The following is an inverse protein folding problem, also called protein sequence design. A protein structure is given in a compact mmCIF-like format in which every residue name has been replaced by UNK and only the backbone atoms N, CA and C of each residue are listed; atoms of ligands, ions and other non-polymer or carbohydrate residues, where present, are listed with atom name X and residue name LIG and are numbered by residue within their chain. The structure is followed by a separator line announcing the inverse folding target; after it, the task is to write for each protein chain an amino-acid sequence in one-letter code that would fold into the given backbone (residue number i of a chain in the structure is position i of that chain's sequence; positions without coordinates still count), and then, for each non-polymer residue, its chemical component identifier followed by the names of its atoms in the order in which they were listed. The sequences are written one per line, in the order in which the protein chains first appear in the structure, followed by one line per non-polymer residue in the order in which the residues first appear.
data_IF_301957459735
#
_entry.id   IF_301957459735
#
_cell.length_a   1.000
_cell.length_b   1.000
_cell.length_c   1.000
_cell.angle_alpha   90.00
_cell.angle_beta   90.00
_cell.angle_gamma   90.00
#
_symmetry.space_group_name_H-M   'P 1'
#
loop_
_entity.id
_entity.type
_entity.pdbx_description
1 polymer ?
#
# COMPACT_ATOMS: atom_id res chain seq x y z
N UNK A 1 -3.69 -16.64 -11.97
CA UNK A 1 -4.57 -17.69 -12.72
C UNK A 1 -4.22 -17.49 -14.43
N UNK A 2 -5.59 -16.45 -14.91
CA UNK A 2 -5.57 -16.15 -16.05
C UNK A 2 -3.71 -15.43 -16.67
N UNK A 3 -3.47 -15.00 -16.14
CA UNK A 3 -1.87 -14.59 -16.87
C UNK A 3 -1.49 -16.01 -16.63
N UNK A 4 -1.25 -17.02 -16.22
CA UNK A 4 -0.10 -18.17 -16.00
C UNK A 4 -1.00 -19.41 -17.09
N UNK A 5 -2.51 -19.12 -17.32
CA UNK A 5 -2.96 -20.27 -18.29
C UNK A 5 -3.60 -19.27 -19.40
N UNK A 6 -3.17 -18.69 -20.16
CA UNK A 6 -3.73 -17.36 -21.44
C UNK A 6 -5.16 -18.14 -21.92
N UNK A 7 -4.79 -19.21 -22.07
CA UNK A 7 -5.69 -20.53 -23.03
C UNK A 7 -7.05 -20.68 -21.92
N UNK A 8 -7.08 -20.44 -21.00
CA UNK A 8 -8.16 -20.49 -19.91
C UNK A 8 -8.50 -19.43 -19.44
N UNK A 9 -8.81 -18.05 -20.46
CA UNK A 9 -9.17 -17.00 -20.28
C UNK A 9 -10.60 -16.35 -20.19
N UNK A 10 -11.14 -17.70 -21.28
CA UNK A 10 -12.42 -17.31 -21.86
C UNK A 10 -13.64 -17.72 -20.50
N UNK A 11 -13.27 -18.57 -19.63
CA UNK A 11 -13.65 -18.85 -18.08
C UNK A 11 -14.04 -17.58 -17.50
N UNK A 12 -13.46 -16.53 -17.10
CA UNK A 12 -13.68 -15.29 -17.28
C UNK A 12 -14.28 -14.56 -17.71
N UNK A 13 -15.00 -14.99 -18.94
CA UNK A 13 -16.27 -14.31 -19.73
C UNK A 13 -17.57 -15.04 -19.18
N UNK A 14 -17.99 -16.58 -19.46
CA UNK A 14 -18.32 -17.37 -18.90
C UNK A 14 -18.61 -17.30 -17.47
N UNK A 15 -17.96 -16.56 -16.74
CA UNK A 15 -18.12 -17.02 -15.34
C UNK A 15 -18.94 -15.68 -14.64
N UNK A 16 -18.53 -14.84 -15.49
CA UNK A 16 -18.72 -13.38 -15.67
C UNK A 16 -18.23 -12.22 -14.59
N UNK A 17 -16.98 -13.19 -14.36
CA UNK A 17 -16.15 -11.90 -13.76
C UNK A 17 -15.55 -10.94 -14.19
N UNK A 18 -15.08 -11.35 -15.53
CA UNK A 18 -14.73 -10.15 -16.56
C UNK A 18 -15.60 -8.55 -16.59
N UNK A 19 -17.03 -9.48 -16.86
CA UNK A 19 -18.34 -8.43 -16.29
C UNK A 19 -17.98 -7.45 -15.15
N UNK A 20 -18.06 -8.18 -14.04
CA UNK A 20 -17.98 -7.99 -12.50
C UNK A 20 -16.75 -6.77 -12.14
N UNK A 21 -15.44 -7.52 -12.92
CA UNK A 21 -13.98 -6.36 -12.80
C UNK A 21 -14.26 -4.97 -13.47
N UNK A 22 -15.17 -5.34 -14.59
CA UNK A 22 -15.05 -4.16 -15.33
C UNK A 22 -16.09 -2.96 -14.76
N UNK A 23 -17.56 -3.47 -13.91
CA UNK A 23 -18.04 -2.74 -13.15
C UNK A 23 -17.00 -1.90 -11.78
N UNK A 24 -16.53 -2.70 -11.88
CA UNK A 24 -15.99 -2.49 -10.22
C UNK A 24 -14.34 -1.51 -10.72
N UNK A 25 -14.13 -2.06 -11.59
CA UNK A 25 -12.93 -0.98 -12.57
C UNK A 25 -13.49 0.60 -12.67
N UNK A 26 -14.87 0.86 -12.90
CA UNK A 26 -16.03 1.87 -13.84
C UNK A 26 -16.12 2.53 -12.11
N UNK A 27 -16.46 1.65 -11.43
CA UNK A 27 -16.91 2.52 -10.17
C UNK A 27 -15.33 2.95 -9.36
N UNK A 28 -14.35 2.69 -9.36
CA UNK A 28 -12.96 3.23 -8.72
C UNK A 28 -12.55 4.42 -9.66
N UNK A 29 -12.69 3.78 -10.48
CA UNK A 29 -11.85 5.18 -11.77
C UNK A 29 -13.23 6.46 -11.22
N UNK A 30 -14.60 6.39 -10.92
CA UNK A 30 -15.07 7.64 -10.87
C UNK A 30 -14.81 8.05 -9.39
N UNK A 31 -14.23 7.32 -8.61
CA UNK A 31 -13.51 7.92 -7.52
C UNK A 31 -12.56 8.41 -7.51
N UNK A 32 -11.84 8.10 -8.47
CA UNK A 32 -10.13 8.70 -8.52
C UNK A 32 -10.27 10.04 -9.16
N UNK A 33 -11.53 10.11 -10.14
CA UNK A 33 -11.81 11.35 -10.81
C UNK A 33 -12.14 12.43 -9.94
N UNK A 34 -12.88 12.09 -9.22
CA UNK A 34 -13.89 12.87 -8.01
C UNK A 34 -12.32 13.35 -6.93
N UNK A 35 -11.24 12.37 -6.58
CA UNK A 35 -10.25 12.74 -5.57
C UNK A 35 -9.42 13.84 -6.75
N UNK A 36 -9.14 13.64 -7.85
CA UNK A 36 -8.73 14.30 -8.73
C UNK A 36 -9.23 15.92 -8.75
N UNK A 37 -10.34 15.90 -9.27
CA UNK A 37 -11.07 17.06 -9.03
C UNK A 37 -11.13 18.04 -8.58
N UNK A 38 -11.40 17.53 -6.56
CA UNK A 38 -10.73 17.95 -5.59
C UNK A 38 -9.88 18.71 -5.25
N UNK A 39 -8.72 17.81 -5.67
CA UNK A 39 -7.21 18.79 -5.47
C UNK A 39 -7.34 19.78 -6.72
N UNK A 40 -7.79 19.71 -8.28
CA UNK A 40 -7.57 20.51 -8.91
C UNK A 40 -8.48 22.14 -8.76
N UNK A 41 -9.13 21.87 -7.86
CA UNK A 41 -10.19 23.08 -7.07
C UNK A 41 -9.68 23.72 -5.86
N UNK A 42 -8.91 23.05 -5.33
CA UNK A 42 -7.76 23.05 -3.92
C UNK A 42 -6.60 23.31 -3.82
N UNK A 43 -6.34 23.45 -4.82
CA UNK A 43 -4.69 23.42 -5.11
C UNK A 43 -4.16 24.02 -3.77
N UNK A 44 -2.95 23.48 -3.41
CA UNK A 44 -2.38 24.54 -2.53
C UNK A 44 -2.15 25.83 -3.26
N UNK A 45 -1.72 27.06 -2.34
CA UNK A 45 -1.58 28.48 -2.89
C UNK A 45 -1.30 29.23 -1.97
N UNK A 46 -0.88 28.36 -0.90
CA UNK A 46 0.42 29.45 0.12
C UNK A 46 1.41 28.43 0.66
N UNK A 47 1.91 29.31 1.38
CA UNK A 47 3.14 28.28 2.39
C UNK A 47 2.83 27.54 3.24
N UNK A 48 1.51 27.68 3.66
CA UNK A 48 0.63 26.70 4.73
C UNK A 48 -0.07 25.77 4.30
N UNK A 49 -0.17 25.66 3.30
CA UNK A 49 -0.81 24.57 2.19
C UNK A 49 -0.15 23.04 2.08
N UNK A 50 -0.33 22.15 3.26
CA UNK A 50 0.24 20.46 3.17
C UNK A 50 -0.02 20.20 1.62
N UNK A 51 1.04 20.03 0.72
CA UNK A 51 1.03 19.10 -0.52
C UNK A 51 0.70 18.14 0.01
N UNK A 52 0.68 17.16 -0.56
CA UNK A 52 0.12 15.71 -0.97
C UNK A 52 0.58 15.10 -1.61
N UNK A 53 0.67 13.61 -2.34
CA UNK A 53 1.06 12.86 -2.85
C UNK A 53 0.32 13.05 -4.26
N UNK A 54 -1.10 13.49 -4.52
CA UNK A 54 -1.97 13.60 -5.63
C UNK A 54 -1.38 14.84 -6.49
N UNK A 55 -1.26 16.20 -5.16
CA UNK A 55 -0.89 17.46 -5.96
C UNK A 55 1.03 16.71 -6.06
N UNK A 56 1.63 16.49 -5.53
CA UNK A 56 3.05 15.83 -6.62
C UNK A 56 2.30 15.77 -7.90
N UNK A 57 1.86 14.48 -8.21
CA UNK A 57 1.74 13.85 -9.14
C UNK A 57 0.99 15.12 -10.13
N UNK A 58 0.33 15.54 -9.73
CA UNK A 58 -0.58 16.89 -10.88
C UNK A 58 0.72 17.73 -11.08
N UNK A 59 1.28 18.29 -10.20
CA UNK A 59 2.01 19.02 -10.99
C UNK A 59 2.90 18.55 -11.34
N UNK A 60 3.61 17.38 -11.41
CA UNK A 60 4.19 16.46 -12.53
C UNK A 60 3.97 16.23 -13.50
N UNK A 61 2.45 15.76 -13.43
CA UNK A 61 2.29 15.91 -14.93
C UNK A 61 1.76 17.06 -15.92
N UNK A 62 2.05 18.15 -14.84
CA UNK A 62 1.68 19.28 -15.82
C UNK A 62 2.99 20.36 -16.27
N UNK A 63 4.63 19.23 -15.94
CA UNK A 63 5.66 20.05 -16.48
C UNK A 63 5.99 19.51 -17.54
N UNK A 64 6.38 20.48 -18.13
CA UNK A 64 6.36 20.48 -19.76
C UNK A 64 8.26 19.32 -20.50
N UNK A 65 8.95 18.87 -19.54
CA UNK A 65 9.80 19.01 -19.03
C UNK A 65 10.12 16.84 -20.04
N UNK A 66 9.05 16.35 -19.32
CA UNK A 66 9.00 15.09 -19.66
C UNK A 66 8.99 14.66 -20.93
N UNK A 67 10.07 13.62 -21.43
CA UNK A 67 9.95 12.35 -22.31
C UNK A 67 9.30 11.91 -22.62
N UNK A 68 8.49 11.29 -22.05
CA UNK A 68 6.60 10.72 -21.79
C UNK A 68 5.47 11.26 -20.99
N UNK A 69 4.73 12.15 -21.59
CA UNK A 69 3.57 12.55 -20.84
C UNK A 69 2.60 12.04 -20.17
N UNK A 70 2.23 12.27 -18.52
CA UNK A 70 2.13 11.25 -17.62
C UNK A 70 0.48 11.98 -17.79
N UNK A 71 -0.22 10.93 -17.90
CA UNK A 71 -1.77 10.88 -18.28
C UNK A 71 -2.64 10.86 -16.74
N UNK A 72 -3.85 11.57 -16.95
CA UNK A 72 -4.80 11.34 -15.61
C UNK A 72 -5.13 9.69 -15.06
N UNK A 73 -4.84 8.69 -16.19
CA UNK A 73 -5.24 7.85 -15.71
C UNK A 73 -3.84 6.68 -15.04
N UNK A 74 -2.60 7.28 -15.44
CA UNK A 74 -1.05 7.26 -14.97
C UNK A 74 -1.19 7.46 -13.57
N UNK A 75 -1.87 9.19 -13.01
CA UNK A 75 -1.83 9.41 -11.48
C UNK A 75 -3.00 8.67 -10.84
N UNK A 76 -4.04 8.23 -11.60
CA UNK A 76 -4.99 7.70 -11.12
C UNK A 76 -4.55 6.09 -10.64
N UNK A 77 -3.88 5.45 -11.70
CA UNK A 77 -3.18 4.19 -11.09
C UNK A 77 -2.09 3.99 -10.42
N UNK A 78 -1.10 4.97 -9.77
CA UNK A 78 -0.56 5.36 -8.37
C UNK A 78 -0.90 5.36 -7.12
N UNK A 79 -2.09 6.23 -7.46
CA UNK A 79 -2.91 6.37 -6.27
C UNK A 79 -3.50 4.73 -5.84
N UNK A 80 -4.13 4.65 -7.10
CA UNK A 80 -4.86 3.01 -6.67
C UNK A 80 -3.67 2.11 -5.74
N UNK A 81 -2.40 2.17 -6.66
CA UNK A 81 -1.49 1.19 -6.43
C UNK A 81 -0.59 1.35 -5.26
N UNK A 82 -0.65 2.70 -4.15
CA UNK A 82 -0.41 3.16 -3.36
C UNK A 82 -1.47 2.41 -2.38
N UNK A 83 -2.58 3.00 -2.56
CA UNK A 83 -3.71 2.25 -1.57
C UNK A 83 -4.05 0.89 -1.34
N UNK A 84 -4.00 -0.06 -2.22
CA UNK A 84 -3.58 -1.14 -2.49
C UNK A 84 -2.36 -1.97 -1.70
N UNK A 85 -1.71 -1.10 -1.87
CA UNK A 85 -0.13 -1.71 -1.52
C UNK A 85 -0.30 -2.08 -0.23
N UNK A 86 -0.55 -0.32 0.69
CA UNK A 86 -0.39 -0.35 1.84
C UNK A 86 -1.69 -0.56 2.95
N UNK A 87 -3.11 -0.76 2.45
CA UNK A 87 -3.76 -0.72 3.01
C UNK A 87 -4.32 -2.13 3.95
N UNK A 88 -4.26 -3.52 2.47
CA UNK A 88 -4.21 -4.63 2.93
C UNK A 88 -2.97 -5.61 3.40
N UNK A 89 -1.80 -4.82 3.32
CA UNK A 89 -0.46 -5.35 3.39
C UNK A 89 -0.21 -5.41 5.07
N UNK A 90 -0.56 -3.69 5.53
CA UNK A 90 -0.19 -3.28 6.97
C UNK A 90 -1.38 -3.88 7.67
N UNK A 91 -2.98 -4.12 7.55
CA UNK A 91 -3.94 -4.65 8.02
C UNK A 91 -3.79 -5.81 8.45
N UNK A 92 -3.22 -6.97 7.42
CA UNK A 92 -2.88 -8.52 7.82
C UNK A 92 -1.73 -8.21 8.80
N UNK A 93 -0.52 -7.92 8.63
CA UNK A 93 0.61 -7.97 9.05
C UNK A 93 0.04 -7.25 10.84
N UNK A 94 -0.66 -6.36 11.21
CA UNK A 94 -1.36 -5.82 12.17
C UNK A 94 -2.33 -7.50 12.95
N UNK A 95 -3.21 -7.80 12.58
CA UNK A 95 -3.75 -8.60 12.50
C UNK A 95 -2.80 -9.84 13.13
N UNK A 96 -2.18 -10.37 12.18
CA UNK A 96 -1.38 -11.31 12.98
C UNK A 96 -0.45 -11.16 14.07
N UNK A 97 0.33 -10.18 14.09
CA UNK A 97 0.68 -9.64 15.02
C UNK A 97 0.21 -9.80 17.10
N UNK A 98 -1.22 -8.98 16.29
CA UNK A 98 -1.85 -9.28 17.45
C UNK A 98 -2.59 -10.93 17.67
N UNK A 99 -2.53 -11.79 17.03
CA UNK A 99 -3.22 -13.15 16.85
C UNK A 99 -1.89 -13.56 17.82
N UNK A 100 -0.88 -13.39 17.54
CA UNK A 100 0.43 -14.22 18.07
C UNK A 100 0.60 -13.53 19.60
N UNK A 101 0.07 -12.19 20.04
CA UNK A 101 0.46 -11.71 20.88
C UNK A 101 -0.35 -12.38 22.09
N UNK A 102 -1.89 -12.01 21.79
CA UNK A 102 -2.27 -12.94 22.23
C UNK A 102 -2.59 -14.06 22.60
N UNK A 103 -1.68 -15.22 21.77
CA UNK A 103 -1.52 -16.63 22.05
C UNK A 103 -0.51 -16.57 23.03
N UNK A 104 0.50 -15.55 23.43
CA UNK A 104 1.43 -15.15 24.18
C UNK A 104 1.51 -14.51 25.31
N UNK A 105 0.97 -14.20 26.30
CA UNK A 105 0.50 -13.50 27.30
C UNK A 105 1.98 -12.78 28.09
N UNK A 106 2.50 -13.48 28.17
CA UNK A 106 3.62 -12.89 28.56
C UNK A 106 4.84 -11.92 28.27
N UNK A 107 4.57 -12.12 26.42
CA UNK A 107 5.16 -11.35 25.60
C UNK A 107 4.22 -10.17 25.47
N UNK A 108 3.28 -10.34 25.18
CA UNK A 108 2.22 -9.11 25.46
C UNK A 108 2.34 -8.36 26.57
N UNK A 109 2.65 -8.95 27.71
CA UNK A 109 3.02 -8.29 28.71
C UNK A 109 4.30 -7.29 28.79
N UNK A 110 5.19 -7.99 28.52
CA UNK A 110 6.53 -7.34 27.93
C UNK A 110 6.76 -5.59 27.03
N UNK A 111 5.96 -5.99 26.33
CA UNK A 111 5.75 -5.10 24.89
C UNK A 111 5.06 -4.01 25.55
N UNK A 112 3.85 -4.39 25.72
CA UNK A 112 3.13 -3.39 26.76
C UNK A 112 4.08 -2.61 27.88
N UNK A 113 4.61 -3.07 28.64
CA UNK A 113 5.89 -2.78 29.95
C UNK A 113 6.65 -1.98 28.53
N UNK A 114 7.24 -2.03 28.04
CA UNK A 114 8.34 -1.25 26.64
C UNK A 114 7.53 0.06 26.45
N UNK A 115 6.51 -0.09 25.80
CA UNK A 115 5.54 0.79 25.18
C UNK A 115 5.10 1.84 25.85
N UNK A 116 4.34 1.56 27.50
CA UNK A 116 4.00 2.03 28.35
C UNK A 116 5.55 3.10 29.06
N UNK A 117 6.66 2.31 29.29
CA UNK A 117 7.82 2.92 29.36
C UNK A 117 8.48 4.50 28.44
N UNK A 118 7.99 3.93 27.26
CA UNK A 118 8.28 4.97 26.11
C UNK A 118 7.40 6.13 26.54
N UNK A 119 5.96 5.99 26.56
CA UNK A 119 5.27 6.89 26.20
C UNK A 119 5.48 7.75 27.39
N UNK A 120 5.35 7.66 28.66
CA UNK A 120 5.59 8.34 29.91
C UNK A 120 4.02 8.83 29.87
N UNK A 121 2.66 8.85 29.27
CA UNK A 121 1.41 9.14 29.24
C UNK A 121 1.63 10.34 28.60
N UNK A 122 1.99 10.60 27.82
CA UNK A 122 2.27 11.38 26.71
C UNK A 122 1.71 10.63 25.01
N UNK A 123 1.01 11.03 24.24
CA UNK A 123 1.61 10.57 22.80
C UNK A 123 2.67 10.35 21.89
N UNK A 124 2.63 9.16 21.54
CA UNK A 124 3.91 8.35 20.98
C UNK A 124 4.36 9.22 19.35
N UNK A 125 5.23 9.57 19.36
CA UNK A 125 5.53 9.98 18.36
C UNK A 125 6.67 9.12 17.33
N UNK A 126 6.69 8.95 16.15
CA UNK A 126 7.85 8.41 15.39
C UNK A 126 8.84 8.09 15.54
N UNK A 127 9.42 8.90 16.16
CA UNK A 127 10.69 9.15 16.65
C UNK A 127 10.84 8.18 18.05
N UNK A 128 9.98 8.23 18.80
CA UNK A 128 10.22 6.81 19.92
C UNK A 128 9.92 5.68 19.71
N UNK A 129 9.65 5.42 18.07
CA UNK A 129 9.82 4.10 17.92
C UNK A 129 10.26 3.93 17.94
N UNK A 130 11.16 4.29 17.44
CA UNK A 130 12.62 3.99 17.30
C UNK A 130 13.61 3.64 18.40
N UNK A 131 13.36 3.34 19.80
CA UNK A 131 13.81 3.22 20.57
C UNK A 131 13.12 1.94 21.42
N UNK A 132 12.09 1.73 20.64
CA UNK A 132 10.89 0.08 21.30
C UNK A 132 11.83 -0.83 20.47
N UNK A 133 12.97 -1.53 20.75
CA UNK A 133 13.80 -2.68 20.88
C UNK A 133 13.03 -3.69 20.47
N UNK A 134 11.83 -4.02 21.23
CA UNK A 134 11.23 -5.69 21.28
C UNK A 134 9.99 -5.15 21.08
N UNK A 135 9.39 -4.30 20.27
CA UNK A 135 8.23 -4.08 19.58
C UNK A 135 8.81 -4.36 18.45
N UNK A 136 10.18 -3.91 18.10
CA UNK A 136 10.90 -3.86 16.23
C UNK A 136 10.64 -5.27 16.35
N UNK A 137 11.36 -6.24 17.23
CA UNK A 137 11.58 -7.56 16.94
C UNK A 137 10.43 -8.50 16.68
N UNK A 138 9.58 -8.26 17.98
CA UNK A 138 7.54 -8.80 17.52
C UNK A 138 7.42 -8.54 15.97
N UNK A 139 7.59 -7.34 15.81
CA UNK A 139 7.23 -7.15 14.15
C UNK A 139 7.57 -7.78 13.01
N UNK A 140 9.48 -7.86 13.14
CA UNK A 140 10.02 -8.48 12.53
C UNK A 140 10.12 -10.39 11.92
N UNK A 141 9.35 -10.82 13.41
CA UNK A 141 9.08 -12.36 13.50
C UNK A 141 7.84 -12.26 12.90
N UNK A 142 6.70 -11.55 13.09
CA UNK A 142 5.49 -11.55 12.08
C UNK A 142 5.68 -11.21 10.97
N UNK A 143 6.57 -11.04 10.79
CA UNK A 143 6.82 -10.76 9.08
C UNK A 143 7.82 -11.91 8.33
N UNK A 144 8.40 -12.47 9.59
CA UNK A 144 9.05 -13.96 9.06
C UNK A 144 7.91 -15.55 9.47
N UNK A 145 6.78 -15.03 10.06
CA UNK A 145 6.40 -16.09 10.21
C UNK A 145 4.87 -15.78 9.07
N UNK A 146 4.43 -14.61 8.90
CA UNK A 146 2.90 -13.99 8.16
C UNK A 146 3.22 -13.53 7.13
N UNK A 147 4.84 -12.83 6.85
CA UNK A 147 4.62 -12.18 6.11
C UNK A 147 3.96 -12.95 4.47
N UNK A 148 4.15 -12.03 3.37
CA UNK A 148 3.21 -12.21 1.77
C UNK A 148 4.33 -13.68 1.48
N UNK A 149 3.82 -14.82 1.30
CA UNK A 149 4.82 -15.75 0.56
C UNK A 149 5.10 -15.73 -0.95
N UNK A 150 4.96 -14.76 -1.25
CA UNK A 150 4.89 -14.41 -2.74
C UNK A 150 5.40 -13.21 -3.07
N UNK A 151 6.14 -13.11 -3.52
CA UNK A 151 6.90 -11.80 -4.24
C UNK A 151 6.11 -11.57 -5.63
N UNK A 152 6.04 -10.39 -6.35
CA UNK A 152 5.29 -9.91 -7.51
C UNK A 152 6.53 -11.34 -8.49
N UNK A 153 5.75 -11.40 -9.37
CA UNK A 153 6.53 -12.58 -9.88
C UNK A 153 7.66 -11.78 -11.46
N UNK A 154 8.76 -11.85 -11.72
CA UNK A 154 9.57 -11.23 -11.98
C UNK A 154 9.88 -12.29 -13.54
N UNK A 155 9.95 -11.30 -14.44
CA UNK A 155 10.50 -11.88 -16.31
C UNK A 155 11.94 -11.29 -16.36
N UNK A 156 12.57 -12.05 -17.22
CA UNK A 156 13.27 -11.87 -17.62
C UNK A 156 13.37 -10.74 -18.99
N UNK A 157 14.32 -9.63 -18.76
CA UNK A 157 14.22 -9.08 -20.15
C UNK A 157 15.12 -9.27 -21.19
N UNK A 158 15.98 -9.95 -20.76
CA UNK A 158 17.09 -10.67 -21.50
C UNK A 158 17.65 -11.68 -20.90
N UNK A 159 18.32 -12.67 -21.81
CA UNK A 159 19.23 -13.87 -21.17
C UNK A 159 20.05 -13.74 -20.14
N UNK A 160 19.65 -14.27 -18.92
CA UNK A 160 20.67 -14.30 -17.84
C UNK A 160 20.57 -15.73 -17.20
N UNK A 161 21.76 -15.83 -16.18
CA UNK A 161 22.44 -16.99 -15.84
C UNK A 161 22.27 -16.49 -14.14
N UNK A 162 21.70 -17.44 -13.57
CA UNK A 162 21.38 -17.15 -12.19
C UNK A 162 22.07 -18.46 -11.70
N UNK A 163 23.02 -17.88 -10.84
CA UNK A 163 24.15 -18.81 -10.07
C UNK A 163 23.52 -18.76 -8.57
#
# INVERSE_FOLDING_TARGET
MASYYPRLQFLNVISGKKVKWLKRQKQVDIILEDILEEHRKNRPSGENDQEDLVDVLLRIKEDAELDHPITNDNVKAIILDMLLGGTGTSSMILEWAMAELMRKPEIMKKVQAEVRAMAKGNTIEETDIQNMHYLKMILKETFRLHGPPLLVPRLCREDCITE
#
